data_IF_616488105059
#
_entry.id   IF_616488105059
#
_cell.length_a   1.000
_cell.length_b   1.000
_cell.length_c   1.000
_cell.angle_alpha   90.00
_cell.angle_beta   90.00
_cell.angle_gamma   90.00
#
_symmetry.space_group_name_H-M   'P 1'
#
loop_
_entity.id
_entity.type
_entity.pdbx_description
1 polymer ?
#
# COMPACT_ATOMS: atom_id res chain seq x y z
N UNK A 1 31.41 1.04 -19.32
CA UNK A 1 30.72 1.37 -18.78
C UNK A 1 30.07 0.20 -18.30
N UNK A 2 29.86 -0.22 -16.55
CA UNK A 2 29.21 -1.53 -16.07
C UNK A 2 27.60 -0.76 -16.49
N UNK A 3 26.79 -1.05 -16.92
CA UNK A 3 25.63 -0.57 -16.59
C UNK A 3 24.51 -0.99 -15.28
N UNK A 4 24.66 0.08 -14.32
CA UNK A 4 23.92 -0.55 -13.18
C UNK A 4 22.63 -1.36 -13.25
N UNK A 5 22.03 -2.37 -13.28
CA UNK A 5 21.12 -2.56 -13.95
C UNK A 5 20.03 -2.54 -13.14
N UNK A 6 20.00 -2.14 -11.76
CA UNK A 6 18.89 -1.47 -10.42
C UNK A 6 19.84 -1.07 -9.54
N UNK A 7 19.69 0.65 -10.26
CA UNK A 7 20.30 1.47 -9.47
C UNK A 7 19.05 2.07 -8.15
N UNK A 8 17.93 1.64 -8.42
CA UNK A 8 16.74 1.84 -7.23
C UNK A 8 17.18 1.25 -5.57
N UNK A 9 16.80 -0.11 -6.38
CA UNK A 9 17.01 -1.36 -4.99
C UNK A 9 18.39 -1.05 -4.17
N UNK A 10 19.81 -0.47 -4.99
CA UNK A 10 20.97 -0.31 -4.40
C UNK A 10 20.97 0.50 -3.26
N UNK A 11 19.78 2.20 -4.10
CA UNK A 11 19.59 3.00 -3.03
C UNK A 11 18.69 2.81 -2.08
N UNK A 12 17.60 1.97 -1.66
CA UNK A 12 17.16 1.32 -0.82
C UNK A 12 17.61 0.59 -0.03
N UNK A 13 18.28 -0.63 -0.63
CA UNK A 13 19.23 -0.95 0.55
C UNK A 13 20.46 -0.30 1.46
N UNK A 14 20.58 1.04 1.15
CA UNK A 14 21.57 1.72 1.73
C UNK A 14 20.79 2.37 2.67
N UNK A 15 19.70 3.03 2.19
CA UNK A 15 18.47 3.72 2.91
C UNK A 15 18.26 2.78 4.52
N UNK A 16 18.01 1.23 4.14
CA UNK A 16 17.64 0.55 5.40
C UNK A 16 18.88 0.48 6.17
N UNK A 17 19.95 0.19 5.37
CA UNK A 17 21.38 -0.22 6.37
C UNK A 17 22.02 1.62 7.11
N UNK A 18 21.10 2.27 7.06
CA UNK A 18 21.71 3.79 7.73
C UNK A 18 20.49 3.79 8.62
N UNK A 19 19.23 3.77 8.06
CA UNK A 19 17.68 4.09 8.88
C UNK A 19 17.71 2.67 10.53
N UNK A 20 18.41 1.62 10.19
CA UNK A 20 19.03 0.58 11.22
C UNK A 20 20.13 0.25 11.95
N UNK A 21 20.90 1.61 11.35
CA UNK A 21 22.42 1.32 11.66
C UNK A 21 23.38 0.00 11.07
N UNK A 22 23.07 -0.11 10.53
CA UNK A 22 23.34 -1.86 9.75
C UNK A 22 24.70 -1.62 8.79
N UNK A 23 25.76 -2.58 9.02
CA UNK A 23 26.97 -2.31 7.53
C UNK A 23 26.57 -3.76 7.05
N UNK A 24 27.17 -3.72 6.06
CA UNK A 24 26.95 -4.55 5.02
C UNK A 24 27.10 -6.00 5.32
N UNK A 25 27.73 -6.75 6.52
CA UNK A 25 27.85 -7.65 6.99
C UNK A 25 26.62 -8.00 7.99
N UNK A 26 26.38 -6.93 8.41
CA UNK A 26 25.36 -6.94 9.67
C UNK A 26 23.97 -7.73 8.43
N UNK A 27 23.97 -6.60 7.65
CA UNK A 27 22.40 -7.25 6.40
C UNK A 27 22.63 -8.51 6.06
N UNK A 28 24.22 -8.95 5.76
CA UNK A 28 24.20 -10.09 5.05
C UNK A 28 23.74 -10.90 6.29
N UNK A 29 24.12 -11.19 7.92
CA UNK A 29 23.77 -11.36 8.78
C UNK A 29 22.06 -12.11 9.01
N UNK A 30 21.59 -10.92 8.96
CA UNK A 30 19.89 -10.50 9.13
C UNK A 30 19.69 -11.61 7.84
N UNK A 31 19.92 -11.19 6.56
CA UNK A 31 18.89 -11.61 5.71
C UNK A 31 19.31 -12.99 5.33
N UNK A 32 20.17 -13.72 6.11
CA UNK A 32 20.92 -14.76 5.94
C UNK A 32 21.69 -15.39 4.97
N UNK A 33 22.26 -14.34 4.19
CA UNK A 33 23.06 -14.49 2.97
C UNK A 33 24.12 -14.22 3.39
N UNK A 34 25.22 -14.67 2.05
CA UNK A 34 26.42 -14.44 1.61
C UNK A 34 26.86 -12.66 1.76
N UNK A 35 28.13 -12.93 2.45
CA UNK A 35 28.00 -10.49 2.03
C UNK A 35 28.46 -10.41 -0.04
N UNK A 36 29.23 -11.34 -0.26
CA UNK A 36 29.25 -11.35 -1.61
C UNK A 36 27.43 -10.70 -2.19
N UNK A 37 26.47 -11.39 -2.15
CA UNK A 37 25.10 -10.82 -2.34
C UNK A 37 24.85 -9.97 -2.04
N UNK A 38 24.91 -9.10 -0.89
CA UNK A 38 24.40 -8.10 -0.14
C UNK A 38 25.66 -6.94 -1.26
N UNK A 39 26.61 -7.21 -1.51
CA UNK A 39 28.13 -6.31 -2.04
C UNK A 39 27.23 -6.16 -3.82
N UNK A 40 26.66 -7.28 -3.84
CA UNK A 40 25.82 -7.33 -5.47
C UNK A 40 24.62 -6.49 -5.52
N UNK A 41 24.59 -6.42 -4.21
CA UNK A 41 22.67 -5.76 -4.00
C UNK A 41 23.23 -4.23 -4.43
N UNK A 42 24.31 -3.96 -3.10
CA UNK A 42 24.54 -2.28 -2.57
C UNK A 42 24.88 -2.27 -4.31
N UNK A 43 25.78 -2.44 -4.98
CA UNK A 43 26.24 -2.15 -6.76
C UNK A 43 24.93 -2.01 -7.15
N UNK A 44 23.57 -2.69 -7.05
CA UNK A 44 22.99 -2.75 -8.00
C UNK A 44 22.89 -3.49 -9.27
N UNK A 45 24.21 -4.78 -9.30
CA UNK A 45 23.91 -5.91 -9.99
C UNK A 45 23.14 -6.79 -10.42
N UNK A 46 22.68 -7.06 -8.98
CA UNK A 46 21.47 -8.05 -8.55
C UNK A 46 20.42 -7.88 -7.40
N UNK A 47 19.11 -8.16 -7.77
CA UNK A 47 18.19 -7.88 -6.82
C UNK A 47 17.77 -9.03 -6.28
N UNK A 48 17.21 -8.76 -5.11
CA UNK A 48 16.81 -9.89 -4.05
C UNK A 48 15.27 -10.21 -4.88
N UNK A 49 14.83 -11.80 -4.87
CA UNK A 49 13.64 -12.40 -5.57
C UNK A 49 13.40 -13.35 -4.95
N UNK A 50 12.02 -13.34 -4.72
CA UNK A 50 11.53 -14.53 -3.88
C UNK A 50 12.09 -14.31 -2.48
N UNK A 51 11.94 -15.70 -2.26
CA UNK A 51 12.15 -15.88 -0.42
C UNK A 51 13.41 -14.54 0.08
N UNK A 52 14.21 -14.68 -0.83
CA UNK A 52 15.66 -13.37 -0.09
C UNK A 52 15.01 -11.90 -0.30
N UNK A 53 13.92 -11.49 -0.96
CA UNK A 53 13.04 -10.23 -0.79
C UNK A 53 12.11 -10.26 0.41
N UNK A 54 11.35 -11.38 0.54
CA UNK A 54 10.58 -11.50 1.80
C UNK A 54 11.34 -11.94 2.92
N UNK A 55 12.34 -12.37 3.30
CA UNK A 55 13.50 -12.24 4.10
C UNK A 55 13.52 -10.64 4.40
N UNK A 56 14.20 -9.61 3.79
CA UNK A 56 15.13 -8.67 3.25
C UNK A 56 13.22 -7.75 3.92
N UNK A 57 12.23 -7.70 3.43
CA UNK A 57 11.25 -7.61 3.81
C UNK A 57 10.76 -7.43 5.16
N UNK A 58 10.88 -8.57 5.58
CA UNK A 58 11.05 -8.85 7.28
C UNK A 58 11.71 -8.35 8.17
N UNK A 59 12.91 -8.17 8.18
CA UNK A 59 13.88 -8.01 8.80
C UNK A 59 14.22 -6.50 8.68
N UNK A 60 13.93 -5.93 7.47
CA UNK A 60 13.81 -4.51 7.36
C UNK A 60 12.44 -3.56 7.99
N UNK A 61 11.22 -4.45 8.05
CA UNK A 61 10.00 -3.86 8.42
C UNK A 61 9.55 -3.18 7.32
N UNK A 62 10.00 -3.06 5.70
CA UNK A 62 9.38 -2.74 4.92
C UNK A 62 8.67 -4.03 3.69
N UNK A 63 7.93 -3.42 3.40
CA UNK A 63 7.25 -4.00 2.04
C UNK A 63 8.05 -4.29 1.00
N UNK A 64 7.87 -5.62 0.33
CA UNK A 64 8.69 -6.23 -0.81
C UNK A 64 8.67 -5.16 -1.69
N UNK A 65 7.66 -4.47 -2.21
CA UNK A 65 7.50 -3.65 -3.35
C UNK A 65 8.03 -2.25 -3.22
N UNK A 66 8.15 -1.90 -1.46
CA UNK A 66 9.49 -0.89 -1.44
C UNK A 66 10.54 -0.75 -1.64
N UNK A 67 11.16 -1.99 -2.07
CA UNK A 67 12.75 -1.75 -2.70
C UNK A 67 13.17 -1.46 -3.92
N UNK A 68 11.67 -1.65 -4.87
CA UNK A 68 11.58 -0.99 -6.62
C UNK A 68 10.76 0.07 -6.39
N UNK A 69 10.27 0.58 -5.42
CA UNK A 69 10.09 1.78 -5.15
C UNK A 69 11.13 3.46 -5.71
N UNK A 70 10.93 3.92 -6.64
CA UNK A 70 12.43 4.90 -6.55
C UNK A 70 11.54 6.00 -6.42
N UNK A 71 12.63 7.12 -5.15
CA UNK A 71 12.08 8.27 -5.03
C UNK A 71 11.86 9.32 -5.24
N UNK A 72 12.58 9.32 -6.79
CA UNK A 72 12.44 10.45 -7.83
C UNK A 72 10.87 10.13 -8.57
N UNK A 73 10.38 8.72 -8.74
CA UNK A 73 9.54 8.41 -9.62
C UNK A 73 8.16 8.21 -9.17
N UNK A 74 8.18 8.14 -7.58
CA UNK A 74 6.70 8.13 -6.82
C UNK A 74 6.48 9.02 -5.81
N UNK A 75 6.80 10.31 -5.91
CA UNK A 75 6.23 11.00 -5.24
C UNK A 75 4.44 11.39 -5.66
N UNK A 76 4.43 10.34 -6.60
CA UNK A 76 3.11 10.43 -6.45
C UNK A 76 2.13 8.74 -5.94
N UNK A 77 2.97 8.15 -6.22
CA UNK A 77 2.39 6.89 -5.97
C UNK A 77 2.91 6.26 -4.49
N UNK A 78 3.43 7.00 -3.64
CA UNK A 78 3.68 6.78 -2.04
C UNK A 78 2.13 7.36 -1.60
N UNK A 79 1.43 7.85 -2.10
CA UNK A 79 0.32 8.48 -1.89
C UNK A 79 -0.76 7.14 -1.99
N UNK A 80 -0.43 6.01 -2.66
CA UNK A 80 -1.34 4.97 -2.75
C UNK A 80 -1.72 4.40 -1.33
N UNK A 81 -0.56 3.92 -0.06
CA UNK A 81 -0.48 3.41 0.69
C UNK A 81 -0.60 4.12 1.89
N UNK A 82 -0.58 5.22 1.97
CA UNK A 82 -0.83 6.66 2.77
C UNK A 82 -2.05 7.50 2.67
N UNK A 83 -2.96 7.92 1.22
CA UNK A 83 -3.64 8.81 0.67
C UNK A 83 -5.16 8.37 0.30
N UNK A 84 -5.61 7.13 1.33
CA UNK A 84 -7.05 7.19 1.55
C UNK A 84 -7.33 7.20 2.88
N UNK A 85 -6.20 8.18 3.63
CA UNK A 85 -6.56 9.11 4.42
C UNK A 85 -7.35 10.46 3.61
N UNK A 86 -8.53 9.80 3.23
CA UNK A 86 -9.86 10.90 3.22
C UNK A 86 -9.68 11.39 4.06
N UNK A 87 -9.68 13.14 4.25
CA UNK A 87 -10.02 13.69 5.49
C UNK A 87 -11.46 13.49 5.83
N UNK A 88 -11.56 12.37 6.56
CA UNK A 88 -13.07 12.13 6.85
C UNK A 88 -14.26 13.42 7.66
N UNK A 89 -14.97 13.49 7.38
CA UNK A 89 -15.81 14.45 7.20
C UNK A 89 -16.23 14.27 9.02
N UNK A 90 -16.50 15.20 9.86
CA UNK A 90 -17.03 15.18 11.48
C UNK A 90 -17.97 13.28 11.50
N UNK A 91 -18.72 13.75 10.63
CA UNK A 91 -20.12 12.38 9.89
C UNK A 91 -19.28 10.71 10.04
N UNK A 92 -18.28 11.23 9.34
CA UNK A 92 -17.78 9.89 9.14
C UNK A 92 -16.91 9.20 10.10
N UNK A 93 -16.45 10.20 10.66
CA UNK A 93 -15.28 9.88 12.17
C UNK A 93 -16.55 9.80 13.25
N UNK A 94 -17.73 9.76 13.25
CA UNK A 94 -18.61 9.62 14.27
C UNK A 94 -19.23 8.61 13.99
N UNK A 95 -19.71 7.50 12.60
CA UNK A 95 -20.25 6.57 12.05
C UNK A 95 -18.97 5.80 12.37
N UNK A 96 -17.52 5.87 11.88
CA UNK A 96 -16.50 4.96 12.52
C UNK A 96 -15.99 4.39 13.75
N UNK A 97 -16.29 5.56 14.71
CA UNK A 97 -16.44 5.46 16.26
C UNK A 97 -17.29 4.71 16.68
N UNK A 98 -18.88 4.74 16.26
CA UNK A 98 -19.60 3.94 16.52
C UNK A 98 -19.65 2.87 15.83
N UNK A 99 -19.52 2.88 14.40
CA UNK A 99 -19.26 1.26 14.06
C UNK A 99 -18.13 0.27 14.83
N UNK A 100 -16.95 0.81 15.01
CA UNK A 100 -16.22 0.12 15.87
C UNK A 100 -16.52 -0.35 17.10
N UNK A 101 -17.70 0.39 18.13
CA UNK A 101 -18.54 0.10 18.98
C UNK A 101 -19.06 -0.95 18.74
N UNK A 102 -19.66 -1.22 17.72
CA UNK A 102 -20.84 -2.68 17.79
C UNK A 102 -20.29 -4.01 17.67
N UNK A 103 -21.06 -5.14 17.97
CA UNK A 103 -20.71 -6.50 17.67
C UNK A 103 -20.92 -6.98 16.79
N UNK A 104 -19.89 -7.73 15.96
CA UNK A 104 -19.37 -8.07 14.68
C UNK A 104 -20.80 -8.23 14.15
N UNK A 105 -22.03 -8.93 14.89
CA UNK A 105 -23.57 -8.94 14.32
C UNK A 105 -24.48 -7.98 13.54
N UNK A 106 -23.94 -6.88 14.27
CA UNK A 106 -24.83 -5.92 14.46
C UNK A 106 -23.81 -4.63 13.18
N UNK A 107 -22.67 -4.75 13.22
CA UNK A 107 -21.75 -4.59 11.66
C UNK A 107 -22.19 -4.76 10.72
N UNK A 108 -22.61 -6.57 10.17
CA UNK A 108 -22.67 -6.67 9.18
C UNK A 108 -24.19 -6.97 8.89
N UNK A 109 -25.37 -5.94 9.92
CA UNK A 109 -26.51 -6.00 9.68
C UNK A 109 -26.26 -4.44 9.12
N UNK A 110 -25.99 -3.34 9.63
CA UNK A 110 -25.83 -2.06 9.40
C UNK A 110 -24.79 -1.85 7.93
N UNK A 111 -24.14 -2.85 7.64
CA UNK A 111 -23.48 -2.77 6.19
C UNK A 111 -24.55 -2.94 5.21
N UNK A 112 -25.30 -4.14 5.44
CA UNK A 112 -26.45 -4.69 4.61
C UNK A 112 -27.66 -3.60 4.32
N UNK A 113 -28.35 -2.57 5.90
CA UNK A 113 -28.87 -2.16 5.54
C UNK A 113 -28.57 -0.62 4.75
N UNK A 114 -27.25 -0.11 4.76
CA UNK A 114 -26.93 1.11 3.78
C UNK A 114 -26.55 0.20 2.68
N UNK A 115 -26.82 -0.75 2.43
CA UNK A 115 -26.50 -0.90 1.06
C UNK A 115 -27.57 -1.13 0.43
N UNK A 116 -28.72 -1.50 1.01
CA UNK A 116 -30.13 -1.04 0.89
C UNK A 116 -30.66 -0.25 0.21
N UNK A 117 -30.69 0.74 1.21
CA UNK A 117 -30.78 2.12 0.89
C UNK A 117 -30.03 2.57 -0.02
N UNK A 118 -28.27 2.76 -0.37
CA UNK A 118 -28.20 3.20 -1.51
C UNK A 118 -29.26 2.47 -2.52
N UNK A 119 -29.41 1.19 -2.59
CA UNK A 119 -29.83 0.71 -3.94
C UNK A 119 -31.04 1.33 -3.75
N UNK A 120 -32.05 1.62 -3.15
CA UNK A 120 -33.32 2.21 -3.15
C UNK A 120 -33.21 3.55 -3.87
N UNK A 121 -32.33 4.02 -3.51
CA UNK A 121 -31.86 5.12 -4.00
C UNK A 121 -31.37 5.66 -5.34
N UNK A 122 -31.03 4.50 -5.85
CA UNK A 122 -30.21 4.74 -7.05
C UNK A 122 -31.45 4.50 -8.03
N UNK A 123 -32.23 3.33 -7.67
CA UNK A 123 -33.74 2.33 -8.47
C UNK A 123 -34.47 3.58 -8.60
N UNK A 124 -34.69 4.81 -6.96
CA UNK A 124 -35.69 5.62 -7.57
C UNK A 124 -34.83 7.12 -8.59
N UNK A 125 -33.71 7.35 -8.28
CA UNK A 125 -33.30 8.10 -9.12
C UNK A 125 -33.57 7.84 -10.70
N UNK A 126 -33.54 6.45 -10.87
CA UNK A 126 -33.31 5.97 -12.59
C UNK A 126 -34.72 5.96 -12.89
N UNK A 127 -35.67 5.64 -11.87
CA UNK A 127 -36.89 5.61 -12.26
C UNK A 127 -37.75 7.50 -12.11
N UNK A 128 -37.04 8.44 -11.82
CA UNK A 128 -37.49 9.78 -12.07
C UNK A 128 -37.32 9.95 -12.97
N UNK A 129 -35.77 9.88 -13.63
CA UNK A 129 -35.02 10.27 -14.69
C UNK A 129 -35.84 9.92 -16.09
N UNK A 130 -36.03 8.06 -15.84
CA UNK A 130 -36.88 7.77 -17.22
C UNK A 130 -38.09 8.38 -17.44
N UNK A 131 -38.81 8.93 -16.19
CA UNK A 131 -40.19 9.38 -16.05
C UNK A 131 -40.15 11.23 -16.96
N UNK A 132 -39.12 11.69 -16.70
CA UNK A 132 -38.73 12.82 -16.96
C UNK A 132 -38.01 12.93 -18.49
N UNK A 133 -37.77 12.08 -18.78
CA UNK A 133 -37.48 11.59 -20.18
C UNK A 133 -38.45 11.00 -20.72
N UNK A 134 -39.82 10.48 -20.61
CA UNK A 134 -40.63 9.72 -21.06
C UNK A 134 -41.69 11.44 -21.13
N UNK A 135 -41.29 11.92 -20.17
CA UNK A 135 -42.01 13.29 -20.73
C UNK A 135 -41.92 14.49 -21.68
N UNK A 136 -40.90 14.38 -22.51
CA UNK A 136 -40.13 15.30 -23.41
C UNK A 136 -40.43 14.27 -24.81
N UNK A 137 -41.58 13.57 -25.05
CA UNK A 137 -41.25 12.96 -26.30
C UNK A 137 -42.48 13.21 -26.96
#
# INVERSE_FOLDING_TARGET
MNKVAHPVFAKRIKQVMTENGWNMADLAKQVLLSHTAVQNWSKGKTVASGERLKRLAAVSRKPEHWFFMDEDGDAENVVLTTSTRRELDEKEEALLSLFNQLPEAEKLRLILHTKTMLHEIDLLKSDVFDIIHNQQK
#
